data_IF_642102587584
#
_entry.id   IF_642102587584
#
_cell.length_a   1.000
_cell.length_b   1.000
_cell.length_c   1.000
_cell.angle_alpha   90.00
_cell.angle_beta   90.00
_cell.angle_gamma   90.00
#
_symmetry.space_group_name_H-M   'P 1'
#
loop_
_entity.id
_entity.type
_entity.pdbx_description
1 polymer ?
#
# COMPACT_ATOMS: atom_id res chain seq x y z
N UNK A 1 -5.89 -5.02 -0.47
CA UNK A 1 -6.55 -4.37 -2.00
C UNK A 1 -8.49 -3.88 -1.13
N UNK A 2 -8.60 -3.09 -1.00
CA UNK A 2 -9.77 -2.87 -0.90
C UNK A 2 -11.22 -3.49 -1.26
N UNK A 3 -11.90 -4.34 -0.02
CA UNK A 3 -13.25 -5.18 -0.44
C UNK A 3 -14.26 -5.13 0.02
N UNK A 4 -14.88 -3.33 -0.01
CA UNK A 4 -15.67 -2.92 -0.59
C UNK A 4 -16.50 -3.67 -1.21
N UNK A 5 -18.08 -3.23 -1.59
CA UNK A 5 -18.94 -4.04 -2.57
C UNK A 5 -18.45 -3.39 -4.09
N UNK A 6 -17.95 -2.28 -4.18
CA UNK A 6 -17.69 -1.54 -5.41
C UNK A 6 -16.62 -2.52 -6.08
N UNK A 7 -15.69 -2.61 -5.24
CA UNK A 7 -14.90 -3.38 -5.92
C UNK A 7 -14.48 -4.99 -6.07
N UNK A 8 -15.67 -5.48 -5.95
CA UNK A 8 -15.79 -6.74 -6.39
C UNK A 8 -15.56 -7.56 -8.05
N UNK A 9 -15.63 -6.52 -8.60
CA UNK A 9 -15.31 -7.10 -10.13
C UNK A 9 -14.02 -7.09 -10.47
N UNK A 10 -13.33 -5.64 -9.88
CA UNK A 10 -11.76 -5.80 -10.09
C UNK A 10 -11.31 -7.03 -9.11
N UNK A 11 -11.72 -7.71 -8.30
CA UNK A 11 -11.17 -8.62 -7.34
C UNK A 11 -11.38 -9.85 -8.21
N UNK A 12 -12.45 -10.08 -8.82
CA UNK A 12 -12.85 -10.72 -9.87
C UNK A 12 -11.45 -11.00 -10.62
N UNK A 13 -11.28 -10.07 -11.27
CA UNK A 13 -10.43 -9.76 -12.72
C UNK A 13 -8.87 -10.07 -11.67
N UNK A 14 -8.54 -9.35 -10.80
CA UNK A 14 -6.73 -9.71 -10.00
C UNK A 14 -6.75 -11.25 -9.52
N UNK A 15 -8.18 -11.89 -9.53
CA UNK A 15 -8.12 -13.29 -9.56
C UNK A 15 -7.90 -14.03 -10.51
N UNK A 16 -8.15 -13.24 -12.07
CA UNK A 16 -7.83 -14.60 -13.43
C UNK A 16 -6.55 -13.90 -13.65
N UNK A 17 -6.69 -12.87 -13.44
CA UNK A 17 -4.78 -11.94 -14.24
C UNK A 17 -3.62 -12.67 -13.33
N UNK A 18 -4.00 -12.55 -12.06
CA UNK A 18 -3.02 -13.36 -11.23
C UNK A 18 -2.06 -14.21 -11.67
N UNK A 19 -2.44 -15.44 -12.32
CA UNK A 19 -1.18 -16.27 -12.81
C UNK A 19 -0.38 -15.42 -14.24
N UNK A 20 -1.04 -14.56 -14.99
CA UNK A 20 -0.02 -13.56 -15.74
C UNK A 20 0.65 -12.89 -14.88
N UNK A 21 0.37 -12.32 -13.63
CA UNK A 21 1.02 -11.39 -13.24
C UNK A 21 2.40 -12.30 -12.68
N UNK A 22 2.04 -13.42 -11.60
CA UNK A 22 3.40 -13.98 -11.49
C UNK A 22 4.24 -14.58 -12.24
N UNK A 23 3.99 -14.87 -13.39
CA UNK A 23 4.60 -15.45 -14.73
C UNK A 23 5.27 -14.10 -14.87
N UNK A 24 4.91 -12.76 -15.28
CA UNK A 24 5.08 -11.77 -15.38
C UNK A 24 6.02 -11.16 -15.06
N UNK A 25 6.54 -11.01 -13.48
CA UNK A 25 7.42 -10.58 -12.55
C UNK A 25 8.47 -12.06 -12.61
N UNK A 26 8.23 -13.62 -12.45
CA UNK A 26 8.98 -14.19 -12.36
C UNK A 26 10.05 -14.04 -13.81
N UNK A 27 9.75 -13.79 -14.83
CA UNK A 27 10.67 -12.87 -15.79
C UNK A 27 11.76 -12.00 -15.65
N UNK A 28 11.38 -11.31 -14.51
CA UNK A 28 11.99 -10.19 -14.13
C UNK A 28 13.24 -10.43 -13.03
N UNK A 29 12.77 -11.35 -11.99
CA UNK A 29 13.64 -11.80 -10.60
C UNK A 29 12.92 -13.03 -10.61
N UNK A 30 14.56 -13.91 -10.23
CA UNK A 30 14.15 -15.05 -9.66
C UNK A 30 13.85 -15.32 -8.22
N UNK A 31 13.84 -14.14 -7.53
CA UNK A 31 13.40 -13.80 -5.71
C UNK A 31 11.85 -13.37 -6.16
N UNK A 32 10.96 -13.53 -5.73
CA UNK A 32 9.58 -13.19 -5.77
C UNK A 32 8.23 -13.63 -4.74
N UNK A 33 7.87 -12.95 -4.29
CA UNK A 33 6.94 -12.88 -2.89
C UNK A 33 5.92 -12.91 -3.28
N UNK A 34 4.65 -13.53 -3.04
CA UNK A 34 3.38 -12.51 -3.40
C UNK A 34 2.44 -12.61 -1.68
N UNK A 35 1.57 -12.22 -1.26
CA UNK A 35 1.06 -11.76 -0.08
C UNK A 35 -0.31 -11.43 -0.06
N UNK A 36 -1.27 -11.12 0.58
CA UNK A 36 -2.51 -10.58 0.28
C UNK A 36 -3.11 -10.39 1.45
N UNK A 37 -3.63 -8.61 1.65
CA UNK A 37 -4.40 -8.53 2.89
C UNK A 37 -5.14 -7.66 2.18
N UNK A 38 -6.33 -7.00 2.45
CA UNK A 38 -7.63 -6.38 2.43
C UNK A 38 -7.97 -5.81 3.64
N UNK A 39 -8.89 -4.54 3.15
CA UNK A 39 -9.27 -3.33 4.08
C UNK A 39 -10.76 -3.01 3.22
N UNK A 40 -11.53 -2.46 4.80
CA UNK A 40 -12.83 -1.85 4.79
C UNK A 40 -12.59 -0.79 5.55
N UNK A 41 -13.40 -0.41 6.67
CA UNK A 41 -13.25 0.35 7.58
C UNK A 41 -13.40 0.15 9.07
N UNK A 42 -13.08 0.54 9.60
CA UNK A 42 -13.83 0.61 11.42
C UNK A 42 -14.73 0.47 11.64
N UNK A 43 -15.23 -0.71 12.25
CA UNK A 43 -15.99 -1.39 12.21
C UNK A 43 -17.30 -0.43 13.97
N UNK A 44 -17.40 1.01 13.84
CA UNK A 44 -17.72 1.61 14.83
C UNK A 44 -18.62 2.75 13.46
N UNK A 45 -19.81 3.17 14.35
CA UNK A 45 -20.91 4.42 13.54
C UNK A 45 -19.97 5.85 13.76
N UNK A 46 -19.83 6.54 12.63
CA UNK A 46 -20.61 6.31 11.28
C UNK A 46 -20.19 5.89 10.16
N UNK A 47 -18.89 5.23 10.12
CA UNK A 47 -18.23 4.44 9.69
C UNK A 47 -19.19 3.18 8.34
N UNK A 48 -19.73 2.28 9.64
CA UNK A 48 -20.43 1.08 9.49
C UNK A 48 -21.85 0.86 10.30
N UNK A 49 -23.14 0.59 9.82
CA UNK A 49 -23.88 0.36 10.72
C UNK A 49 -23.65 -0.57 11.61
N UNK A 50 -24.53 -0.20 12.59
CA UNK A 50 -24.11 -1.04 13.88
C UNK A 50 -25.01 -1.82 14.69
N UNK A 51 -26.59 -1.59 13.25
CA UNK A 51 -27.34 -2.64 13.32
C UNK A 51 -27.04 -4.36 13.39
N UNK A 52 -27.98 -5.06 14.11
CA UNK A 52 -26.95 -6.36 14.36
C UNK A 52 -27.14 -7.47 12.85
N UNK A 53 -28.37 -6.95 12.27
CA UNK A 53 -28.46 -7.28 10.81
C UNK A 53 -26.93 -7.07 10.02
N UNK A 54 -26.73 -5.38 9.70
CA UNK A 54 -25.97 -4.90 8.97
C UNK A 54 -24.40 -5.43 9.69
N UNK A 55 -24.19 -5.42 10.63
CA UNK A 55 -22.92 -6.16 11.04
C UNK A 55 -22.86 -7.57 10.36
N UNK A 56 -23.85 -8.30 10.52
CA UNK A 56 -23.71 -9.49 9.59
C UNK A 56 -23.41 -9.48 8.02
N UNK A 57 -24.52 -8.48 7.89
CA UNK A 57 -24.77 -8.62 6.05
C UNK A 57 -24.72 -7.37 6.17
N UNK A 58 -23.61 -6.10 5.51
CA UNK A 58 -23.75 -4.95 5.44
C UNK A 58 -24.68 -4.37 4.10
N UNK A 59 -24.05 -5.52 3.13
CA UNK A 59 -24.76 -5.19 1.55
C UNK A 59 -26.28 -4.94 1.93
N UNK A 60 -26.69 -4.32 0.56
CA UNK A 60 -28.20 -4.36 0.69
C UNK A 60 -28.91 -5.38 -0.11
N UNK A 61 -30.40 -5.58 -0.97
CA UNK A 61 -30.99 -6.04 -2.04
C UNK A 61 -30.99 -7.62 -2.02
N UNK A 62 -30.82 -7.87 -0.80
CA UNK A 62 -30.47 -9.44 -0.30
C UNK A 62 -29.45 -10.05 -1.28
N UNK A 63 -28.26 -9.18 -1.40
CA UNK A 63 -26.66 -9.50 -1.77
C UNK A 63 -26.22 -10.16 -0.29
N UNK A 64 -25.80 -11.22 -0.65
CA UNK A 64 -24.75 -11.76 0.79
C UNK A 64 -23.21 -11.35 1.02
N UNK A 65 -23.03 -10.38 1.66
CA UNK A 65 -21.61 -9.98 2.34
C UNK A 65 -20.95 -10.47 3.48
N UNK A 66 -19.59 -10.64 3.36
CA UNK A 66 -18.92 -10.25 4.48
C UNK A 66 -19.49 -9.13 5.86
N UNK A 67 -19.33 -9.70 6.87
CA UNK A 67 -19.55 -8.35 8.05
C UNK A 67 -18.13 -7.08 7.87
N UNK A 68 -18.37 -6.29 7.89
CA UNK A 68 -17.27 -5.07 8.27
C UNK A 68 -16.08 -5.66 9.19
N UNK A 69 -14.96 -4.97 8.58
CA UNK A 69 -14.13 -5.28 9.42
C UNK A 69 -12.66 -4.29 8.90
N UNK A 70 -11.83 -3.85 9.67
CA UNK A 70 -10.62 -3.00 9.40
C UNK A 70 -9.24 -3.24 8.58
N UNK A 71 -8.61 -4.09 8.90
CA UNK A 71 -8.11 -4.72 7.75
C UNK A 71 -7.76 -6.41 8.34
N UNK A 72 -7.76 -6.95 7.54
CA UNK A 72 -7.02 -8.03 7.21
C UNK A 72 -5.52 -8.32 6.66
N UNK A 73 -4.45 -9.43 7.40
CA UNK A 73 -3.78 -9.89 6.28
C UNK A 73 -4.60 -11.64 6.17
N UNK A 74 -5.03 -12.27 5.02
CA UNK A 74 -5.00 -12.86 4.85
C UNK A 74 -3.76 -14.13 4.68
N UNK A 75 -2.99 -13.94 3.53
CA UNK A 75 -1.58 -14.50 3.48
C UNK A 75 -0.23 -13.92 3.27
N UNK A 76 0.59 -14.32 4.22
CA UNK A 76 2.17 -13.84 4.52
C UNK A 76 2.73 -14.00 2.90
N UNK A 77 3.82 -13.32 2.95
CA UNK A 77 4.41 -12.94 1.54
C UNK A 77 5.12 -14.57 1.36
N UNK A 78 4.38 -15.60 0.45
CA UNK A 78 5.06 -16.39 0.04
C UNK A 78 5.41 -16.51 -1.56
N UNK A 79 6.30 -18.04 -2.10
CA UNK A 79 6.51 -18.16 -3.47
C UNK A 79 5.45 -18.90 -3.82
N UNK A 80 4.63 -19.40 -3.24
CA UNK A 80 2.85 -20.03 -3.45
C UNK A 80 2.04 -19.12 -4.72
N UNK A 81 2.63 -18.69 -6.03
CA UNK A 81 1.52 -17.93 -6.75
C UNK A 81 0.02 -18.09 -6.44
N UNK A 82 0.01 -19.66 -6.42
CA UNK A 82 -1.41 -20.26 -6.65
C UNK A 82 -2.37 -20.13 -5.17
N UNK A 83 -1.52 -20.68 -4.27
CA UNK A 83 -2.22 -20.14 -2.43
C UNK A 83 -2.82 -18.38 -2.80
N UNK A 84 -1.72 -17.28 -3.01
CA UNK A 84 -2.16 -16.20 -3.37
C UNK A 84 -3.48 -16.00 -4.58
N UNK A 85 -3.52 -16.83 -5.74
CA UNK A 85 -5.01 -16.60 -6.29
C UNK A 85 -6.24 -17.11 -5.05
N UNK A 86 -6.04 -18.51 -4.73
CA UNK A 86 -7.04 -18.92 -3.99
C UNK A 86 -7.72 -18.19 -2.86
N UNK A 87 -6.44 -17.51 -2.27
CA UNK A 87 -6.76 -16.53 -1.17
C UNK A 87 -7.79 -15.29 -1.92
N UNK A 88 -7.83 -14.61 -2.84
CA UNK A 88 -7.94 -13.49 -3.31
C UNK A 88 -9.51 -13.94 -3.86
N UNK A 89 -9.59 -14.99 -4.38
CA UNK A 89 -10.80 -15.80 -5.17
C UNK A 89 -11.92 -15.68 -3.48
N UNK A 90 -11.38 -16.21 -2.86
CA UNK A 90 -12.09 -16.68 -1.71
C UNK A 90 -12.09 -15.72 -0.49
N UNK A 91 -11.73 -14.44 -0.77
CA UNK A 91 -12.28 -13.29 0.11
C UNK A 91 -12.91 -12.67 -0.63
N UNK A 92 -14.39 -12.70 0.32
CA UNK A 92 -15.79 -11.82 -0.14
C UNK A 92 -15.69 -10.40 0.36
N UNK A 93 -16.52 -9.72 -0.28
CA UNK A 93 -16.02 -7.93 -0.51
C UNK A 93 -17.67 -7.95 0.70
N UNK A 94 -17.27 -6.73 1.21
CA UNK A 94 -18.10 -6.26 2.59
C UNK A 94 -18.69 -4.74 2.14
N UNK A 95 -19.01 -4.42 2.81
CA UNK A 95 -19.71 -2.70 2.71
C UNK A 95 -19.55 -1.97 3.73
N UNK A 96 -19.58 -0.71 3.48
CA UNK A 96 -19.80 0.06 4.97
C UNK A 96 -20.69 1.36 4.34
N UNK A 97 -20.95 2.33 5.18
CA UNK A 97 -21.75 3.41 4.71
C UNK A 97 -21.20 4.46 4.63
N UNK A 98 -20.15 5.18 4.27
CA UNK A 98 -19.76 6.05 3.66
C UNK A 98 -19.00 5.73 2.90
N UNK A 99 -17.90 6.80 2.18
CA UNK A 99 -17.28 6.59 0.40
C UNK A 99 -15.99 6.38 1.23
N UNK A 100 -15.48 7.17 1.91
CA UNK A 100 -14.03 6.68 2.94
C UNK A 100 -13.65 5.73 3.19
N UNK A 101 -12.46 4.90 3.07
CA UNK A 101 -12.27 4.11 3.43
C UNK A 101 -10.87 3.78 4.41
N UNK A 102 -10.92 2.74 5.54
CA UNK A 102 -10.06 2.48 6.28
C UNK A 102 -8.70 2.24 5.81
N UNK A 103 -8.23 2.71 4.64
CA UNK A 103 -6.91 2.00 3.92
C UNK A 103 -5.89 2.07 4.62
N UNK A 104 -5.78 3.42 5.19
CA UNK A 104 -4.42 4.44 5.90
C UNK A 104 -4.07 3.04 7.01
N UNK A 105 -5.23 2.53 7.95
CA UNK A 105 -4.67 1.45 9.11
C UNK A 105 -3.95 0.36 8.47
N UNK A 106 -4.73 0.28 7.12
CA UNK A 106 -4.29 -1.28 6.37
C UNK A 106 -2.33 -1.35 6.39
N UNK A 107 -2.24 0.24 5.15
CA UNK A 107 -0.70 -0.17 4.76
C UNK A 107 -0.22 0.23 5.86
N UNK A 108 -0.65 0.84 7.33
CA UNK A 108 0.32 1.09 8.57
C UNK A 108 0.31 -0.38 8.67
N UNK A 109 -0.45 -1.27 8.88
CA UNK A 109 0.43 -2.83 9.48
C UNK A 109 0.67 -3.28 9.00
N UNK A 110 0.49 -3.59 7.50
CA UNK A 110 1.37 -3.77 6.55
C UNK A 110 2.76 -3.51 6.65
N UNK A 111 3.10 -2.37 6.44
CA UNK A 111 4.49 -2.05 6.75
C UNK A 111 5.07 -2.42 8.31
N UNK A 112 4.33 -2.20 9.28
CA UNK A 112 4.95 -2.07 10.44
C UNK A 112 5.03 -3.76 11.14
N UNK A 113 4.13 -4.55 10.62
CA UNK A 113 4.10 -5.88 10.97
C UNK A 113 4.97 -7.01 9.71
N UNK A 114 6.50 -6.39 10.40
CA UNK A 114 7.13 -7.43 9.52
C UNK A 114 7.80 -8.50 9.52
N UNK A 115 6.82 -9.64 10.73
CA UNK A 115 6.86 -11.22 10.90
C UNK A 115 5.62 -11.54 10.41
N UNK A 116 4.57 -11.06 10.97
CA UNK A 116 2.97 -11.15 10.20
C UNK A 116 2.85 -11.25 8.73
N UNK A 117 3.10 -10.51 8.06
CA UNK A 117 3.48 -9.93 6.24
C UNK A 117 4.65 -11.02 6.07
N UNK A 118 5.67 -11.27 6.71
CA UNK A 118 6.82 -11.84 6.32
C UNK A 118 7.85 -11.47 4.93
N UNK A 119 8.21 -9.64 5.65
CA UNK A 119 9.01 -9.34 5.01
C UNK A 119 10.45 -9.47 4.55
N UNK A 120 10.74 -9.82 4.00
CA UNK A 120 12.13 -10.12 3.66
C UNK A 120 13.24 -8.85 3.43
N UNK A 121 14.19 -8.87 4.67
CA UNK A 121 15.00 -7.37 4.79
C UNK A 121 16.12 -7.48 3.65
N UNK A 122 16.16 -8.45 2.82
CA UNK A 122 17.21 -7.87 1.31
C UNK A 122 16.45 -7.72 0.32
N UNK A 123 14.69 -8.09 0.05
CA UNK A 123 14.17 -7.71 -0.47
C UNK A 123 13.75 -6.41 -0.78
N UNK A 124 13.28 -5.98 -2.23
CA UNK A 124 12.59 -4.71 -2.39
C UNK A 124 10.91 -4.88 -1.89
N UNK A 125 10.76 -4.44 -0.95
CA UNK A 125 9.38 -3.87 -0.36
C UNK A 125 8.06 -3.33 -1.15
N UNK A 126 7.21 -4.09 -2.09
CA UNK A 126 6.51 -3.00 -2.60
C UNK A 126 4.98 -3.53 -1.86
N UNK A 127 4.29 -2.50 -1.82
CA UNK A 127 2.87 -2.70 -1.39
C UNK A 127 1.68 -2.20 -2.48
N UNK A 128 0.93 -2.46 -3.36
CA UNK A 128 0.43 -2.60 -4.41
C UNK A 128 -1.09 -2.12 -3.49
N UNK A 129 -1.34 -1.19 -3.31
CA UNK A 129 -2.96 -0.54 -3.21
C UNK A 129 -3.80 -0.09 -3.84
N UNK A 130 -4.86 -1.19 -4.07
CA UNK A 130 -5.78 -0.71 -4.74
C UNK A 130 -7.40 -0.40 -4.00
N UNK A 131 -7.68 0.67 -4.29
CA UNK A 131 -9.16 1.39 -4.54
C UNK A 131 -9.86 1.63 -4.98
N UNK A 132 -10.87 2.27 -5.35
CA UNK A 132 -11.72 2.87 -5.97
C UNK A 132 -12.42 4.22 -5.47
N UNK A 133 -11.88 4.38 -4.25
CA UNK A 133 -12.23 5.34 -3.07
C UNK A 133 -11.37 5.96 -2.40
N UNK A 134 -11.91 7.37 -1.60
CA UNK A 134 -11.18 8.16 -0.80
C UNK A 134 -10.33 7.23 0.31
N UNK A 135 -10.34 8.05 1.35
CA UNK A 135 -9.61 7.28 2.87
C UNK A 135 -9.48 8.17 3.88
N UNK A 136 -9.34 8.02 4.80
CA UNK A 136 -9.23 8.56 5.87
C UNK A 136 -8.20 8.41 6.85
N UNK A 137 -8.08 9.40 7.25
CA UNK A 137 -6.85 9.79 8.27
C UNK A 137 -7.08 10.59 9.13
N UNK A 138 -6.39 10.46 9.98
CA UNK A 138 -5.86 10.91 10.98
C UNK A 138 -6.57 12.32 11.86
N UNK A 139 -7.59 12.30 13.11
CA UNK A 139 -8.56 12.69 12.84
C UNK A 139 -10.00 12.55 12.79
N UNK A 140 -10.19 11.84 11.64
CA UNK A 140 -11.38 11.32 11.11
C UNK A 140 -12.42 10.31 11.92
N UNK A 141 -11.36 9.58 12.68
CA UNK A 141 -11.65 8.94 13.88
C UNK A 141 -12.54 9.39 14.95
N UNK A 142 -12.54 10.69 15.32
CA UNK A 142 -13.22 11.20 16.19
C UNK A 142 -14.27 11.08 15.93
N UNK A 143 -15.32 11.15 14.84
CA UNK A 143 -16.23 11.05 14.19
C UNK A 143 -17.12 9.82 14.63
N UNK A 144 -16.18 8.78 15.20
CA UNK A 144 -16.78 7.29 16.08
C UNK A 144 -16.32 6.84 17.50
N UNK A 145 -15.62 8.39 17.83
CA UNK A 145 -15.59 8.35 19.26
C UNK A 145 -13.89 8.04 19.56
N UNK A 146 -13.24 7.40 18.26
CA UNK A 146 -11.96 7.19 18.73
C UNK A 146 -11.02 8.21 18.41
N UNK A 147 -10.33 8.42 19.71
CA UNK A 147 -9.56 9.87 19.97
C UNK A 147 -8.32 9.18 20.56
N UNK A 148 -7.97 8.34 20.20
CA UNK A 148 -6.34 8.05 20.84
C UNK A 148 -5.98 7.80 19.45
N UNK A 149 -4.36 8.46 19.26
CA UNK A 149 -3.61 8.12 17.88
C UNK A 149 -2.99 6.74 17.76
N UNK A 150 -3.07 6.60 16.43
CA UNK A 150 -2.38 5.57 16.16
C UNK A 150 -0.66 5.82 16.61
N UNK A 151 -0.69 4.31 17.07
CA UNK A 151 0.91 4.51 17.83
C UNK A 151 2.26 3.86 16.80
N UNK A 152 1.73 3.39 15.38
CA UNK A 152 2.49 3.27 14.42
C UNK A 152 3.61 1.79 14.85
N UNK A 153 2.68 0.92 15.47
CA UNK A 153 3.06 -0.40 15.66
C UNK A 153 2.16 -1.61 15.11
N UNK A 154 2.32 -2.71 15.52
CA UNK A 154 1.85 -3.96 14.77
C UNK A 154 0.80 -4.52 15.83
N UNK A 155 -0.61 -4.66 15.47
CA UNK A 155 -1.25 -5.09 16.31
C UNK A 155 -2.37 -6.13 15.44
N UNK A 156 -1.58 -7.24 14.78
CA UNK A 156 -2.58 -8.41 14.25
C UNK A 156 -2.86 -9.02 15.48
N UNK A 157 -4.28 -10.15 15.23
CA UNK A 157 -4.49 -11.40 15.94
C UNK A 157 -3.30 -12.25 15.20
N UNK A 158 -3.74 -13.56 15.63
CA UNK A 158 -3.73 -15.01 14.90
C UNK A 158 -4.18 -14.86 13.27
N UNK A 159 -5.86 -14.80 13.40
CA UNK A 159 -6.32 -14.53 12.32
C UNK A 159 -5.89 -13.34 11.39
N UNK A 160 -4.89 -12.72 11.46
CA UNK A 160 -4.47 -11.48 10.62
C UNK A 160 -5.29 -10.79 10.72
N UNK A 161 -6.26 -10.11 11.85
CA UNK A 161 -7.28 -8.78 11.83
C UNK A 161 -6.45 -8.04 12.61
N UNK A 162 -7.01 -6.86 12.33
CA UNK A 162 -6.15 -5.57 13.21
C UNK A 162 -7.01 -5.24 14.20
N UNK A 163 -6.32 -5.40 15.56
CA UNK A 163 -7.15 -5.58 16.86
C UNK A 163 -7.05 -4.18 17.26
N UNK A 164 -6.33 -3.41 16.47
CA UNK A 164 -6.71 -1.83 17.26
C UNK A 164 -7.83 -0.57 16.28
N UNK A 165 -8.47 -1.51 15.39
CA UNK A 165 -9.35 -0.71 14.17
C UNK A 165 -10.05 0.40 14.98
N UNK A 166 -10.53 -0.38 16.00
CA UNK A 166 -11.83 0.55 17.05
C UNK A 166 -11.77 0.97 17.86
N UNK A 167 -10.23 1.15 18.31
CA UNK A 167 -9.30 1.61 19.53
C UNK A 167 -8.74 3.18 19.36
N UNK A 168 -7.55 2.56 18.42
CA UNK A 168 -7.03 3.97 17.48
C UNK A 168 -7.18 4.30 16.10
N UNK A 169 -7.06 5.66 16.23
CA UNK A 169 -7.48 6.48 14.80
C UNK A 169 -6.61 6.35 13.85
N UNK A 170 -7.10 6.33 12.79
CA UNK A 170 -6.59 6.29 11.83
C UNK A 170 -4.96 6.79 11.38
N UNK A 171 -3.78 6.67 10.84
CA UNK A 171 -2.66 7.41 10.91
C UNK A 171 -2.41 8.37 10.67
N UNK A 172 -2.19 8.83 10.71
CA UNK A 172 -1.76 10.46 9.61
C UNK A 172 -0.60 10.28 8.63
N UNK A 173 -0.92 11.17 8.11
CA UNK A 173 0.07 11.18 6.36
C UNK A 173 1.62 11.06 7.04
N UNK A 174 2.23 11.60 8.05
CA UNK A 174 3.82 11.52 8.63
C UNK A 174 3.94 10.01 9.20
N UNK A 175 3.32 9.75 9.69
CA UNK A 175 3.00 8.01 10.44
C UNK A 175 3.56 7.20 9.27
N UNK A 176 2.66 7.14 8.38
CA UNK A 176 2.80 6.39 7.36
C UNK A 176 4.05 6.80 6.75
N UNK A 177 4.63 8.02 6.13
CA UNK A 177 5.87 8.30 5.25
C UNK A 177 6.55 8.05 6.12
N UNK A 178 6.68 8.34 7.43
CA UNK A 178 7.97 7.71 8.51
C UNK A 178 8.06 5.91 8.67
N UNK A 179 7.22 5.44 8.74
CA UNK A 179 6.89 3.76 9.03
C UNK A 179 7.58 3.36 7.32
N UNK A 180 6.97 4.19 6.29
CA UNK A 180 7.42 3.72 5.22
C UNK A 180 8.74 3.58 4.11
N UNK A 181 9.28 5.06 5.32
CA UNK A 181 11.09 5.28 5.33
C UNK A 181 12.19 4.45 6.16
N UNK A 182 11.29 3.95 7.11
CA UNK A 182 12.13 3.26 8.24
C UNK A 182 12.44 1.92 8.10
N UNK A 183 11.32 0.95 7.20
CA UNK A 183 10.97 -0.33 7.02
C UNK A 183 11.17 -0.36 5.85
N UNK A 184 11.77 0.80 4.66
CA UNK A 184 12.28 0.47 2.93
C UNK A 184 10.58 -0.01 2.30
N UNK A 185 10.05 0.51 2.53
CA UNK A 185 8.53 -0.37 1.81
C UNK A 185 8.01 0.84 0.35
N UNK A 186 8.18 0.50 -0.40
CA UNK A 186 7.46 1.24 -1.40
C UNK A 186 5.77 1.11 -1.72
N UNK A 187 5.96 2.48 -1.79
CA UNK A 187 3.70 2.06 -2.37
C UNK A 187 3.61 2.77 -3.63
N UNK A 188 2.29 1.72 -4.01
CA UNK A 188 2.04 2.00 -5.23
C UNK A 188 0.60 2.07 -5.04
N UNK A 189 -0.17 3.69 -5.42
CA UNK A 189 -1.62 3.33 -5.20
C UNK A 189 -1.91 3.38 -6.75
N UNK A 190 -2.73 2.01 -6.63
CA UNK A 190 -3.83 1.90 -7.67
C UNK A 190 -5.13 2.08 -8.03
N UNK A 191 -5.39 3.11 -8.46
CA UNK A 191 -6.45 4.09 -7.80
C UNK A 191 -7.79 4.38 -9.70
N UNK A 192 -8.41 4.67 -9.61
CA UNK A 192 -9.35 4.77 -10.80
C UNK A 192 -9.14 6.41 -11.21
N UNK A 193 -9.13 6.60 -12.36
CA UNK A 193 -8.93 8.28 -13.16
C UNK A 193 -9.29 9.58 -12.13
N UNK A 194 -11.03 8.46 -11.78
CA UNK A 194 -11.29 10.16 -10.77
C UNK A 194 -10.59 10.30 -9.20
N UNK A 195 -10.03 9.37 -9.35
CA UNK A 195 -9.16 9.30 -7.60
C UNK A 195 -7.55 9.77 -7.84
N UNK A 196 -7.12 9.75 -9.44
CA UNK A 196 -6.07 10.01 -9.45
C UNK A 196 -5.29 11.29 -9.12
N UNK A 197 -5.88 12.33 -9.09
CA UNK A 197 -5.35 13.32 -8.34
C UNK A 197 -5.09 14.01 -6.82
N UNK A 198 -6.09 13.20 -6.49
CA UNK A 198 -5.88 13.44 -5.02
C UNK A 198 -4.99 12.14 -4.63
N UNK A 199 -4.88 11.07 -5.09
CA UNK A 199 -3.85 9.99 -4.71
C UNK A 199 -2.44 10.43 -5.48
N UNK A 200 -2.00 11.46 -6.70
CA UNK A 200 -0.95 12.11 -7.08
C UNK A 200 -0.44 12.95 -6.29
N UNK A 201 -1.35 13.56 -5.63
CA UNK A 201 -0.75 14.51 -4.42
C UNK A 201 -0.21 14.11 -2.86
N UNK A 202 -1.18 12.60 -2.26
CA UNK A 202 -0.92 12.00 -1.93
C UNK A 202 0.85 11.33 -1.78
N UNK A 203 0.66 10.61 -3.31
CA UNK A 203 2.04 10.32 -3.09
C UNK A 203 3.25 10.97 -3.38
N UNK A 204 2.90 12.41 -3.54
CA UNK A 204 4.02 13.33 -3.38
C UNK A 204 4.50 14.00 -1.93
N UNK A 205 3.44 13.35 -1.29
CA UNK A 205 4.16 13.22 0.11
C UNK A 205 4.64 12.29 1.13
N UNK A 206 4.59 10.93 0.51
CA UNK A 206 5.04 10.08 0.70
C UNK A 206 6.23 9.48 0.11
N UNK A 207 7.30 8.76 0.70
CA UNK A 207 9.19 8.79 0.14
C UNK A 207 8.73 7.78 -0.59
N UNK A 208 8.88 7.35 -1.77
CA UNK A 208 8.78 6.24 -2.72
C UNK A 208 7.38 5.79 -2.78
N UNK A 209 6.55 6.65 -2.69
CA UNK A 209 5.36 6.48 -3.21
C UNK A 209 5.04 6.53 -4.42
N UNK A 210 4.28 6.17 -4.86
CA UNK A 210 4.01 6.34 -6.50
C UNK A 210 2.29 6.01 -7.11
N UNK A 211 1.62 7.29 -7.78
CA UNK A 211 0.25 6.85 -8.11
C UNK A 211 0.00 6.30 -9.76
N UNK A 212 -0.63 5.06 -10.11
CA UNK A 212 -0.98 4.46 -11.33
C UNK A 212 -2.56 4.56 -11.45
N UNK A 213 -3.04 4.95 -12.69
CA UNK A 213 -4.35 4.84 -12.54
C UNK A 213 -4.78 3.05 -13.13
N UNK A 214 -5.54 2.69 -12.23
CA UNK A 214 -6.35 1.55 -12.54
C UNK A 214 -7.60 1.60 -13.36
N UNK A 215 -7.59 0.71 -14.59
CA UNK A 215 -8.73 0.53 -15.35
C UNK A 215 -9.90 0.45 -14.72
N UNK A 216 -11.14 0.68 -14.94
CA UNK A 216 -12.80 0.40 -14.96
C UNK A 216 -12.46 -1.45 -14.07
N UNK A 217 -11.98 -2.01 -15.39
CA UNK A 217 -12.23 -3.48 -15.07
C UNK A 217 -10.80 -3.92 -14.35
N UNK A 218 -10.54 -3.33 -14.09
CA UNK A 218 -8.57 -4.07 -13.31
C UNK A 218 -7.63 -4.54 -14.83
N UNK A 219 -8.38 -4.19 -15.94
CA UNK A 219 -7.42 -5.46 -16.67
C UNK A 219 -6.06 -4.71 -17.59
N UNK A 220 -5.79 -3.30 -16.52
CA UNK A 220 -4.16 -3.14 -17.03
C UNK A 220 -3.39 -3.23 -15.42
N UNK A 221 -4.29 -3.84 -14.37
CA UNK A 221 -3.07 -4.38 -13.32
C UNK A 221 -1.47 -4.95 -13.41
N UNK A 222 -1.55 -5.60 -14.31
CA UNK A 222 -0.42 -6.62 -14.56
C UNK A 222 0.59 -5.54 -15.18
N UNK A 223 -0.22 -5.28 -16.21
CA UNK A 223 1.27 -4.29 -16.75
C UNK A 223 1.30 -2.73 -15.87
N UNK A 224 0.75 -2.37 -15.08
CA UNK A 224 1.14 -1.50 -14.05
C UNK A 224 2.17 -2.03 -13.13
N UNK A 225 1.81 -3.06 -12.81
CA UNK A 225 3.02 -4.03 -11.77
C UNK A 225 4.62 -3.77 -12.45
N UNK A 226 4.09 -4.57 -13.62
CA UNK A 226 5.40 -4.84 -14.59
C UNK A 226 5.73 -3.38 -14.66
N UNK A 227 5.34 -2.46 -15.30
CA UNK A 227 5.92 -0.95 -15.76
C UNK A 227 6.36 -0.54 -14.57
N UNK A 228 6.19 -0.55 -13.13
CA UNK A 228 6.14 0.37 -11.67
C UNK A 228 7.26 -0.48 -11.40
N UNK A 229 7.38 -1.95 -11.32
CA UNK A 229 8.65 -2.42 -10.84
C UNK A 229 9.91 -2.29 -11.85
N UNK A 230 9.81 -2.00 -13.04
CA UNK A 230 10.50 -2.05 -14.03
C UNK A 230 11.65 -0.13 -13.62
N UNK A 231 10.47 0.56 -13.76
CA UNK A 231 11.01 2.21 -13.29
C UNK A 231 11.45 2.01 -12.03
N UNK A 232 11.13 1.54 -10.90
CA UNK A 232 11.38 1.46 -9.61
C UNK A 232 13.29 0.66 -9.72
N UNK A 233 13.30 -0.38 -10.02
CA UNK A 233 14.21 -1.17 -10.47
C UNK A 233 15.73 -0.09 -11.78
N UNK A 234 15.05 0.97 -11.98
CA UNK A 234 15.88 1.83 -13.16
C UNK A 234 16.41 3.12 -12.43
N UNK A 235 15.98 3.23 -11.24
CA UNK A 235 16.35 4.37 -10.41
C UNK A 235 16.92 4.09 -9.42
N UNK A 236 17.46 5.45 -8.95
CA UNK A 236 18.57 5.48 -7.76
C UNK A 236 18.78 6.61 -7.55
N UNK A 237 17.89 6.98 -6.16
CA UNK A 237 17.78 8.37 -5.39
C UNK A 237 18.41 7.87 -3.98
N UNK A 238 19.63 8.77 -3.89
CA UNK A 238 20.40 9.06 -2.75
C UNK A 238 19.76 10.04 -1.42
N UNK A 239 19.15 9.66 -0.96
CA UNK A 239 18.44 10.29 0.54
C UNK A 239 19.27 10.36 1.61
N UNK A 240 19.20 11.52 2.56
CA UNK A 240 19.95 11.38 4.08
C UNK A 240 18.33 10.92 5.19
N UNK A 241 19.58 10.26 5.80
CA UNK A 241 18.07 10.25 7.25
C UNK A 241 19.01 11.33 8.33
N UNK A 242 17.72 11.63 9.13
CA UNK A 242 18.17 12.51 10.08
C UNK A 242 19.51 13.30 10.03
N UNK A 243 19.22 14.58 9.03
CA UNK A 243 20.04 15.60 9.10
C UNK A 243 19.76 16.48 10.12
N UNK A 244 21.09 17.31 10.99
CA UNK A 244 21.19 17.92 11.86
C UNK A 244 21.05 19.37 11.97
N UNK A 245 20.21 20.13 12.09
CA UNK A 245 20.02 21.50 11.40
C UNK A 245 21.18 22.21 11.01
N UNK A 246 22.89 22.09 11.53
CA UNK A 246 23.67 22.57 11.56
C UNK A 246 24.56 21.86 10.40
N UNK A 247 24.17 20.77 9.85
CA UNK A 247 24.86 20.33 8.90
C UNK A 247 23.97 20.45 7.59
N UNK A 248 24.70 20.75 6.45
CA UNK A 248 24.19 21.17 5.01
C UNK A 248 25.07 19.77 4.05
N UNK A 249 24.28 19.32 3.60
CA UNK A 249 24.81 17.95 2.71
C UNK A 249 23.90 18.40 1.18
N UNK A 250 24.80 18.39 0.47
CA UNK A 250 24.98 18.12 -1.37
C UNK A 250 25.30 17.06 -1.80
N UNK A 251 24.24 16.45 -2.89
CA UNK A 251 24.27 15.37 -3.40
C UNK A 251 25.19 15.90 -5.20
N UNK A 252 25.86 15.00 -5.55
CA UNK A 252 26.13 15.15 -7.39
C UNK A 252 26.51 13.72 -7.91
N UNK A 253 25.00 13.08 -8.80
CA UNK A 253 25.33 11.93 -9.45
C UNK A 253 26.08 11.98 -10.88
N UNK A 254 26.61 10.93 -11.09
CA UNK A 254 27.01 11.31 -12.58
C UNK A 254 25.99 10.41 -13.25
N UNK A 255 24.79 11.06 -13.40
CA UNK A 255 23.95 9.64 -14.42
C UNK A 255 24.09 9.39 -15.77
N UNK A 256 24.13 8.66 -16.30
CA UNK A 256 23.68 8.13 -17.75
C UNK A 256 23.19 8.65 -18.53
N UNK A 257 23.17 10.03 -19.08
CA UNK A 257 22.59 10.79 -20.15
C UNK A 257 21.79 11.95 -19.27
N UNK A 258 21.86 11.87 -18.18
CA UNK A 258 21.15 12.93 -17.54
C UNK A 258 22.05 14.35 -17.07
N UNK A 259 21.07 14.84 -16.47
CA UNK A 259 21.89 16.45 -15.68
C UNK A 259 22.82 15.82 -14.59
N UNK A 260 23.78 16.23 -14.44
CA UNK A 260 24.89 16.03 -13.65
C UNK A 260 24.35 16.87 -12.04
N UNK A 261 24.51 16.50 -11.21
CA UNK A 261 24.62 17.04 -9.72
C UNK A 261 22.70 16.83 -9.44
N UNK A 262 21.90 15.89 -9.61
CA UNK A 262 20.76 15.50 -9.09
C UNK A 262 21.20 14.09 -8.36
N UNK A 263 20.04 14.51 -7.35
CA UNK A 263 20.19 13.08 -6.05
C UNK A 263 19.55 12.02 -7.05
N UNK A 264 18.43 12.14 -7.51
CA UNK A 264 18.08 10.82 -8.63
C UNK A 264 18.73 10.48 -9.93
N UNK A 265 18.69 9.33 -10.22
CA UNK A 265 18.86 8.93 -11.71
C UNK A 265 18.14 8.08 -12.05
N UNK A 266 17.83 8.34 -13.22
CA UNK A 266 16.43 7.14 -13.44
C UNK A 266 16.68 6.46 -15.15
N UNK A 267 15.96 5.66 -15.32
CA UNK A 267 16.57 4.73 -16.91
C UNK A 267 17.52 4.00 -17.07
N UNK A 268 17.81 3.59 -15.61
CA UNK A 268 19.42 2.97 -15.25
C UNK A 268 19.31 1.48 -16.01
N UNK A 269 20.28 0.93 -16.54
CA UNK A 269 19.48 -0.86 -16.43
C UNK A 269 20.74 -1.38 -15.55
N UNK A 270 20.28 -2.35 -15.23
CA UNK A 270 20.85 -2.95 -14.25
C UNK A 270 22.20 -3.72 -14.83
N UNK A 271 23.09 -3.43 -13.49
CA UNK A 271 24.34 -3.58 -13.51
C UNK A 271 25.50 -2.57 -13.89
N UNK A 272 24.71 -0.76 -14.23
CA UNK A 272 25.24 0.60 -14.11
C UNK A 272 25.62 0.77 -12.86
N UNK A 273 26.74 1.21 -12.98
CA UNK A 273 27.78 1.81 -11.71
C UNK A 273 27.42 3.09 -12.03
N UNK A 274 27.41 4.21 -10.78
CA UNK A 274 26.96 5.25 -10.68
C UNK A 274 28.19 5.74 -10.01
N UNK A 275 28.94 6.59 -10.07
CA UNK A 275 29.63 7.66 -9.88
C UNK A 275 29.18 9.04 -8.55
N UNK A 276 28.71 9.02 -7.47
CA UNK A 276 27.92 9.58 -6.16
C UNK A 276 29.54 10.95 -5.29
N UNK A 277 29.25 12.21 -5.59
CA UNK A 277 29.80 12.88 -4.55
C UNK A 277 29.14 13.68 -3.71
N UNK A 278 29.37 13.45 -2.35
CA UNK A 278 28.80 13.51 -1.48
C UNK A 278 29.44 15.13 -0.48
N UNK A 279 28.76 16.14 -0.72
CA UNK A 279 29.62 16.95 0.04
C UNK A 279 28.93 17.73 1.08
N UNK A 280 29.62 17.19 2.62
CA UNK A 280 28.88 17.37 3.94
C UNK A 280 29.48 18.89 4.12
N UNK A 281 28.93 20.18 4.69
CA UNK A 281 29.59 21.29 5.11
C UNK A 281 28.68 21.74 6.10
N UNK A 282 29.73 22.02 7.35
CA UNK A 282 28.98 22.58 8.85
C UNK A 282 28.22 23.89 8.24
N UNK A 283 27.39 24.56 8.63
CA UNK A 283 27.20 25.58 8.15
C UNK A 283 27.39 26.58 9.13
#
# INVERSE_FOLDING_TARGET
MDLTYSMRDDKKKLSELGNLLADSISNLTRNFRLGFGSFVDKVVLPYVSTLPSKLKNPCLDGIVCAPPYGFRNHMPLSNNSRRFFTEVENANVSANLDDAEGGFDAIMQVIVCQDDIDWDRKARKIVLFATDSGFHYAGDGKLGGIVIPNDGKCHLDSDGYYTKSTTQDYPSLSQINRAAKENKVIIIFAVPTTQLSVYTQLSNAIEGAYTRELAQDSSNIVELVRKQYNEISSEVELRIDDLPDYIRVTFSADCPGGKKGSHLCQGLKIGTTLKTNVEVVKK
#
